data_IF_591709004461
#
_entry.id   IF_591709004461
#
_cell.length_a   1.000
_cell.length_b   1.000
_cell.length_c   1.000
_cell.angle_alpha   90.00
_cell.angle_beta   90.00
_cell.angle_gamma   90.00
#
_symmetry.space_group_name_H-M   'P 1'
#
loop_
_entity.id
_entity.type
_entity.pdbx_description
1 polymer ?
#
# COMPACT_ATOMS: atom_id res chain seq x y z
N UNK A 1 27.77 -3.97 17.41
CA UNK A 1 26.50 -4.40 16.95
C UNK A 1 26.32 -2.86 15.96
N UNK A 2 26.10 -3.26 14.42
CA UNK A 2 25.61 -1.98 13.85
C UNK A 2 24.34 -2.47 13.24
N UNK A 3 23.83 -1.12 13.13
CA UNK A 3 22.31 -0.95 13.00
C UNK A 3 22.03 -0.44 11.54
N UNK A 4 21.16 -1.18 11.02
CA UNK A 4 21.00 -1.29 9.45
C UNK A 4 19.64 -1.01 9.11
N UNK A 5 19.29 0.39 8.15
CA UNK A 5 18.15 0.51 7.31
C UNK A 5 17.96 -0.36 6.34
N UNK A 6 16.85 -0.86 6.07
CA UNK A 6 16.24 -1.74 5.02
C UNK A 6 15.55 -0.63 4.43
N UNK A 7 15.44 -0.58 3.37
CA UNK A 7 14.14 0.20 2.42
C UNK A 7 13.66 -1.04 1.42
N UNK A 8 12.50 -0.97 1.63
CA UNK A 8 12.06 -2.15 -0.14
C UNK A 8 10.79 -1.31 -0.23
N UNK A 9 10.55 -0.68 -1.32
CA UNK A 9 9.57 -0.58 -2.43
C UNK A 9 9.06 -0.98 -3.23
N UNK A 10 8.04 -1.31 -3.34
CA UNK A 10 7.20 -1.87 -4.00
C UNK A 10 6.12 -1.03 -5.09
N UNK A 11 6.34 -1.18 -6.25
CA UNK A 11 5.24 -0.57 -7.16
C UNK A 11 4.61 -1.62 -7.94
N UNK A 12 2.97 -1.93 -8.03
CA UNK A 12 2.57 -2.89 -8.23
C UNK A 12 1.90 -1.42 -9.74
N UNK A 13 1.64 -2.30 -11.25
CA UNK A 13 0.76 -1.66 -11.90
C UNK A 13 -0.02 -3.11 -12.42
N UNK A 14 -1.11 -2.71 -12.46
CA UNK A 14 -2.17 -3.99 -12.94
C UNK A 14 -3.59 -3.22 -13.54
N UNK A 15 -3.92 -4.12 -14.76
CA UNK A 15 -5.10 -3.91 -15.00
C UNK A 15 -5.94 -5.18 -14.54
N UNK A 16 -7.22 -4.43 -14.02
CA UNK A 16 -8.24 -5.29 -13.71
C UNK A 16 -9.79 -5.01 -14.42
N UNK A 17 -10.13 -6.34 -14.52
CA UNK A 17 -11.71 -5.97 -14.59
C UNK A 17 -12.45 -5.88 -13.98
N UNK A 18 -12.41 -6.21 -12.75
CA UNK A 18 -14.05 -5.53 -11.26
C UNK A 18 -12.81 -5.08 -10.50
N UNK A 19 -12.66 -3.40 -10.71
CA UNK A 19 -12.13 -3.03 -10.34
C UNK A 19 -13.12 -2.55 -8.45
N UNK A 20 -12.38 -2.15 -7.17
CA UNK A 20 -13.07 -2.08 -6.19
C UNK A 20 -13.20 -0.29 -6.52
N UNK A 21 -14.11 0.05 -6.49
CA UNK A 21 -15.09 0.66 -6.59
C UNK A 21 -15.51 1.63 -5.56
N UNK A 22 -15.67 1.55 -4.52
CA UNK A 22 -15.76 1.89 -3.62
C UNK A 22 -14.62 1.98 -1.91
N UNK A 23 -15.14 3.33 -1.22
CA UNK A 23 -13.68 3.83 -0.35
C UNK A 23 -13.81 2.62 0.91
N UNK A 24 -15.22 2.11 1.37
CA UNK A 24 -14.68 0.66 2.04
C UNK A 24 -14.10 0.01 1.80
N UNK A 25 -14.35 -0.53 0.65
CA UNK A 25 -13.44 -1.62 0.37
C UNK A 25 -12.40 -1.80 -0.29
N UNK A 26 -11.92 -0.53 -0.37
CA UNK A 26 -10.21 -0.20 -0.83
C UNK A 26 -9.98 0.18 0.78
N UNK A 27 -10.93 0.81 1.65
CA UNK A 27 -10.16 0.48 3.22
C UNK A 27 -9.58 -0.61 3.40
N UNK A 28 -10.46 -1.79 3.49
CA UNK A 28 -10.01 -3.27 4.15
C UNK A 28 -9.44 -3.92 2.90
N UNK A 29 -9.30 -3.38 1.78
CA UNK A 29 -7.93 -4.27 0.93
C UNK A 29 -6.89 -3.64 1.47
N UNK A 30 -6.57 -2.30 1.80
CA UNK A 30 -4.86 -2.18 2.50
C UNK A 30 -4.86 -2.86 3.86
N UNK A 31 -6.35 -2.58 4.47
CA UNK A 31 -6.18 -3.32 5.68
C UNK A 31 -5.30 -4.70 5.68
N UNK A 32 -6.01 -5.52 4.44
CA UNK A 32 -5.59 -7.16 4.76
C UNK A 32 -4.09 -6.71 4.56
N UNK A 33 -3.67 -5.86 3.32
CA UNK A 33 -1.82 -5.77 3.27
C UNK A 33 -1.15 -5.56 4.38
N UNK A 34 -2.00 -4.63 5.41
CA UNK A 34 -0.77 -4.06 6.20
C UNK A 34 -0.47 -5.30 6.94
N UNK A 35 -2.15 -6.14 7.48
CA UNK A 35 -1.69 -7.22 8.35
C UNK A 35 -0.87 -8.27 7.99
N UNK A 36 -0.89 -8.54 6.18
CA UNK A 36 -0.13 -9.60 5.70
C UNK A 36 1.07 -9.27 5.70
N UNK A 37 1.44 -8.03 5.52
CA UNK A 37 3.01 -7.89 5.67
C UNK A 37 3.35 -7.27 7.74
N UNK A 38 2.75 -7.81 8.35
CA UNK A 38 3.20 -7.91 9.61
C UNK A 38 3.17 -6.27 10.36
N UNK A 39 2.74 -5.29 9.95
CA UNK A 39 2.78 -4.13 10.22
C UNK A 39 1.61 -3.51 11.04
N UNK A 40 1.59 -2.56 11.64
CA UNK A 40 0.22 -1.49 12.09
C UNK A 40 0.12 -0.43 11.64
N UNK A 41 -0.81 0.02 11.31
CA UNK A 41 -1.88 1.08 10.69
C UNK A 41 -1.03 2.34 11.91
N UNK A 42 -0.34 2.98 11.64
CA UNK A 42 -0.38 4.34 12.21
C UNK A 42 -1.69 6.03 11.95
N UNK A 43 -1.77 5.32 10.98
CA UNK A 43 -3.39 6.55 10.36
C UNK A 43 -3.90 6.21 9.19
N UNK A 44 -5.08 5.67 9.28
CA UNK A 44 -5.63 4.86 8.12
C UNK A 44 -5.93 3.41 8.50
N UNK A 45 -5.90 2.97 7.53
CA UNK A 45 -6.33 3.23 5.53
C UNK A 45 -7.83 4.41 6.11
N UNK A 46 -7.24 5.27 5.15
CA UNK A 46 -8.60 6.58 4.81
C UNK A 46 -8.71 6.05 3.14
N UNK A 47 -9.72 6.40 2.23
CA UNK A 47 -9.69 6.58 0.86
C UNK A 47 -10.99 7.48 0.56
N UNK A 48 -10.73 8.09 -0.55
CA UNK A 48 -11.71 9.08 -1.14
C UNK A 48 -11.99 8.52 -2.51
N UNK A 49 -13.34 8.78 -3.30
CA UNK A 49 -13.26 8.68 -4.65
C UNK A 49 -13.39 9.96 -5.51
N UNK A 50 -12.31 9.99 -6.34
CA UNK A 50 -12.44 11.34 -7.13
C UNK A 50 -13.67 11.08 -8.26
N UNK A 51 -14.40 12.20 -8.65
CA UNK A 51 -15.36 12.41 -9.93
C UNK A 51 -14.83 12.81 -10.75
N UNK A 52 -13.72 13.00 -11.27
CA UNK A 52 -13.45 14.36 -12.38
C UNK A 52 -13.34 13.23 -13.31
N UNK A 53 -13.63 13.71 -14.39
CA UNK A 53 -13.65 13.20 -15.77
C UNK A 53 -12.50 12.94 -15.85
N UNK A 54 -11.70 12.07 -16.28
CA UNK A 54 -10.46 12.04 -16.63
C UNK A 54 -9.30 11.10 -15.60
N UNK A 55 -10.25 10.94 -14.41
CA UNK A 55 -9.49 10.73 -13.28
C UNK A 55 -10.37 10.13 -12.35
N UNK A 56 -11.26 9.20 -12.69
CA UNK A 56 -12.28 8.79 -11.98
C UNK A 56 -11.62 7.48 -11.21
N UNK A 57 -11.94 7.44 -10.34
CA UNK A 57 -11.71 6.17 -8.89
C UNK A 57 -11.08 6.78 -7.42
N UNK A 58 -10.82 5.65 -6.98
CA UNK A 58 -10.73 5.34 -5.66
C UNK A 58 -9.29 5.79 -5.28
N UNK A 59 -8.76 6.92 -4.45
CA UNK A 59 -7.75 6.47 -3.98
C UNK A 59 -7.53 5.98 -2.74
N UNK A 60 -6.77 5.35 -2.31
CA UNK A 60 -6.62 4.78 -0.79
C UNK A 60 -5.15 4.84 0.06
N UNK A 61 -4.99 5.02 0.64
CA UNK A 61 -3.60 5.41 1.95
C UNK A 61 -3.54 4.82 3.10
N UNK A 62 -2.58 4.77 3.59
CA UNK A 62 -2.32 3.99 5.05
C UNK A 62 -0.55 4.81 5.37
N UNK A 63 -0.45 5.38 6.47
CA UNK A 63 0.74 5.43 7.02
C UNK A 63 1.28 4.32 8.42
N UNK A 64 2.20 3.55 7.93
CA UNK A 64 2.12 2.65 8.49
C UNK A 64 3.71 2.80 9.19
N UNK A 65 3.94 1.70 10.06
CA UNK A 65 5.25 1.94 11.29
C UNK A 65 6.09 2.43 9.84
N UNK A 66 6.50 4.12 9.95
CA UNK A 66 7.78 4.32 9.43
C UNK A 66 7.58 3.81 8.00
N UNK A 67 6.66 3.95 7.52
CA UNK A 67 6.11 3.48 5.86
C UNK A 67 4.69 4.43 5.41
N UNK A 68 4.73 3.40 4.20
CA UNK A 68 3.44 3.63 3.82
C UNK A 68 2.50 2.73 2.77
N UNK A 69 1.62 3.02 2.54
CA UNK A 69 1.13 1.94 1.34
C UNK A 69 -0.32 2.99 1.08
N UNK A 70 -0.21 3.28 -0.53
CA UNK A 70 -0.74 3.88 -0.94
C UNK A 70 -1.57 2.99 -2.19
N UNK A 71 -3.12 3.64 -2.96
CA UNK A 71 -3.41 2.55 -3.71
C UNK A 71 -4.30 3.65 -4.79
N UNK A 72 -3.88 3.78 -5.89
CA UNK A 72 -4.71 4.26 -7.42
C UNK A 72 -5.53 3.38 -8.30
N UNK A 73 -7.02 3.63 -7.92
CA UNK A 73 -7.63 2.84 -9.01
C UNK A 73 -8.15 3.53 -10.36
N UNK A 74 -8.39 3.75 -11.47
CA UNK A 74 -8.94 4.46 -12.34
C UNK A 74 -9.95 3.76 -13.05
N UNK A 75 -11.50 3.95 -12.68
CA UNK A 75 -11.92 3.22 -13.29
C UNK A 75 -12.86 3.74 -14.44
N UNK A 76 -12.43 5.12 -15.24
CA UNK A 76 -12.96 5.16 -16.49
C UNK A 76 -12.69 4.27 -17.79
N UNK A 77 -11.57 3.56 -17.83
CA UNK A 77 -11.11 2.67 -18.39
C UNK A 77 -11.71 1.22 -18.12
N UNK A 78 -11.81 0.76 -19.20
CA UNK A 78 -12.19 -0.79 -19.12
C UNK A 78 -10.98 -1.61 -19.60
N UNK A 79 -10.04 -2.64 -19.37
CA UNK A 79 -9.95 -2.75 -18.11
C UNK A 79 -9.44 -1.72 -17.54
N UNK A 80 -9.58 -1.71 -16.10
CA UNK A 80 -9.14 -0.86 -14.80
C UNK A 80 -8.20 -0.54 -14.42
N UNK A 81 -7.40 0.50 -14.37
CA UNK A 81 -5.81 0.64 -14.04
C UNK A 81 -6.19 0.63 -12.88
N UNK A 82 -5.06 0.26 -11.72
CA UNK A 82 -4.61 -0.13 -10.63
C UNK A 82 -3.07 -0.21 -10.22
N UNK A 83 -2.60 0.87 -9.57
CA UNK A 83 -1.33 1.13 -9.28
C UNK A 83 -1.38 1.30 -7.61
N UNK A 84 -0.11 0.00 -6.89
CA UNK A 84 -0.12 0.20 -5.55
C UNK A 84 0.96 0.29 -5.44
N UNK A 85 1.39 0.85 -4.19
CA UNK A 85 2.47 1.62 -3.84
C UNK A 85 3.05 1.00 -2.56
N UNK A 86 3.61 0.03 -2.04
CA UNK A 86 3.87 0.13 -0.52
C UNK A 86 5.93 0.29 -0.42
N UNK A 87 5.51 1.00 0.68
CA UNK A 87 7.04 1.32 0.68
C UNK A 87 7.45 1.05 2.38
N UNK A 88 8.43 0.10 2.12
CA UNK A 88 8.77 -0.04 4.08
C UNK A 88 10.13 0.23 4.18
N UNK A 89 10.18 0.87 5.47
CA UNK A 89 11.17 0.90 6.36
C UNK A 89 11.94 0.43 7.47
N UNK A 90 12.90 -0.82 7.07
CA UNK A 90 13.22 -1.30 9.13
C UNK A 90 14.18 -1.07 9.22
N UNK A 91 14.62 -0.40 10.85
CA UNK A 91 15.64 -0.50 11.51
C UNK A 91 16.29 -1.62 12.10
N UNK A 92 17.37 -2.43 11.74
CA UNK A 92 17.52 -3.50 13.05
C UNK A 92 19.19 -3.47 13.24
N UNK A 93 19.04 -4.79 14.34
CA UNK A 93 20.70 -4.50 14.42
C UNK A 93 21.49 -5.71 13.82
N UNK A 94 22.29 -5.73 13.04
CA UNK A 94 22.72 -6.73 11.99
C UNK A 94 24.19 -7.41 12.96
N UNK A 95 24.73 -8.05 13.51
CA UNK A 95 25.50 -8.80 14.12
C UNK A 95 25.78 -10.38 12.82
N UNK A 96 24.45 -10.58 12.84
CA UNK A 96 24.29 -12.17 11.55
C UNK A 96 23.46 -11.75 10.92
N UNK A 97 23.82 -12.19 9.41
CA UNK A 97 22.33 -12.34 8.67
C UNK A 97 21.23 -12.97 9.74
N UNK A 98 21.02 -14.21 10.35
CA UNK A 98 19.84 -14.69 10.70
C UNK A 98 19.55 -13.95 11.51
N UNK A 99 19.65 -12.58 12.48
CA UNK A 99 19.15 -11.95 12.64
C UNK A 99 17.94 -11.02 12.51
N UNK A 100 18.13 -11.29 10.91
CA UNK A 100 17.45 -10.70 10.08
C UNK A 100 15.89 -10.82 10.16
N UNK A 101 15.46 -12.12 10.44
CA UNK A 101 14.47 -12.78 10.15
C UNK A 101 12.88 -12.04 10.69
N UNK A 102 11.76 -11.91 10.19
CA UNK A 102 10.57 -11.34 10.45
C UNK A 102 9.63 -12.28 10.68
#
# INVERSE_FOLDING_TARGET
>A
MTKVLEHKHIIIRAEVSEPITRRNKAIKFLNRIIKAIGMKAMYGPTASYCKMKGNRGVTAFAIIETSHIAMHIWDEVNPALVQLDVYTCLLYTSPSPRDISR
#
